data_IF_042621562467
#
_entry.id   IF_042621562467
#
_cell.length_a   1.000
_cell.length_b   1.000
_cell.length_c   1.000
_cell.angle_alpha   90.00
_cell.angle_beta   90.00
_cell.angle_gamma   90.00
#
_symmetry.space_group_name_H-M   'P 1'
#
loop_
_entity.id
_entity.type
_entity.pdbx_description
1 polymer ?
#
# COMPACT_ATOMS: atom_id res chain seq x y z
N UNK A 1 -4.37 8.27 11.32
CA UNK A 1 -4.59 8.11 13.47
C UNK A 1 -4.79 6.54 13.33
N UNK A 2 -4.46 5.38 14.21
CA UNK A 2 -4.30 3.74 14.09
C UNK A 2 -4.97 3.44 14.91
N UNK A 3 -6.33 3.05 15.69
CA UNK A 3 -6.56 2.76 16.42
C UNK A 3 -6.29 1.23 16.92
N UNK A 4 -5.90 0.88 17.61
CA UNK A 4 -5.19 -0.33 18.44
C UNK A 4 -6.62 -1.03 19.93
N UNK A 5 -6.23 -2.06 19.38
CA UNK A 5 -7.17 -2.91 20.60
C UNK A 5 -6.16 -3.93 21.69
N UNK A 6 -6.36 -3.07 22.76
CA UNK A 6 -5.61 -3.91 23.57
C UNK A 6 -6.48 -4.87 24.45
N UNK A 7 -5.94 -6.15 24.33
CA UNK A 7 -6.29 -7.30 25.04
C UNK A 7 -6.63 -7.57 26.41
N UNK A 8 -7.26 -7.71 26.95
CA UNK A 8 -7.57 -7.69 28.66
C UNK A 8 -7.34 -9.47 28.99
N UNK A 9 -7.40 -9.99 28.40
CA UNK A 9 -8.03 -11.57 28.64
C UNK A 9 -7.14 -12.18 28.91
N UNK A 10 -7.52 -13.01 29.94
CA UNK A 10 -6.80 -14.17 30.17
C UNK A 10 -6.23 -14.78 29.79
N UNK A 11 -4.67 -15.30 29.44
CA UNK A 11 -3.68 -16.44 28.36
C UNK A 11 -2.79 -16.92 29.67
N UNK A 12 -3.28 -18.46 29.77
CA UNK A 12 -1.68 -18.67 30.88
C UNK A 12 -2.01 -18.13 32.29
N UNK A 13 -2.77 -18.32 32.75
CA UNK A 13 -2.94 -17.58 33.94
C UNK A 13 -2.59 -16.05 34.73
N UNK A 14 -2.46 -15.02 33.36
CA UNK A 14 -2.29 -13.92 33.53
C UNK A 14 -2.88 -13.03 32.25
N UNK A 15 -3.10 -11.74 32.62
CA UNK A 15 -3.43 -10.70 31.40
C UNK A 15 -2.28 -10.70 30.47
N UNK A 16 -3.41 -11.17 28.92
CA UNK A 16 -2.80 -10.95 27.93
C UNK A 16 -2.37 -9.95 27.55
N UNK A 17 -2.29 -8.85 27.61
CA UNK A 17 -2.12 -7.29 27.74
C UNK A 17 -1.06 -7.29 25.92
N UNK A 18 -1.69 -7.89 25.09
CA UNK A 18 -1.53 -7.42 23.58
C UNK A 18 -2.20 -6.18 23.24
N UNK A 19 -1.40 -5.32 22.67
CA UNK A 19 -1.60 -4.37 21.92
C UNK A 19 -1.77 -4.51 20.11
N UNK A 20 -2.86 -5.06 19.36
CA UNK A 20 -3.12 -5.54 18.32
C UNK A 20 -2.92 -3.75 17.25
N UNK A 21 -2.26 -3.75 16.63
CA UNK A 21 -2.49 -2.41 15.56
C UNK A 21 -3.19 -2.80 14.21
N UNK A 22 -3.90 -1.96 13.76
CA UNK A 22 -4.72 -1.74 13.21
C UNK A 22 -4.38 -1.26 12.15
N UNK A 23 -3.82 -1.41 11.00
CA UNK A 23 -3.49 -0.89 9.55
C UNK A 23 -4.43 0.12 9.39
N UNK A 24 -4.00 1.35 9.00
CA UNK A 24 -5.23 2.61 8.97
C UNK A 24 -5.47 2.08 7.46
N UNK A 25 -4.64 1.52 6.49
CA UNK A 25 -4.83 1.47 5.08
C UNK A 25 -6.28 0.59 4.60
N UNK A 26 -5.87 -0.87 5.88
CA UNK A 26 -7.05 -1.79 5.61
C UNK A 26 -8.35 -1.35 6.39
N UNK A 27 -8.52 -0.43 7.86
CA UNK A 27 -9.22 -0.42 8.21
C UNK A 27 -10.42 0.80 8.38
N UNK A 28 -9.38 1.92 7.81
CA UNK A 28 -10.36 2.96 7.22
C UNK A 28 -11.46 2.92 7.26
N UNK A 29 -11.88 2.32 6.01
CA UNK A 29 -13.72 2.00 6.39
C UNK A 29 -13.95 0.48 6.31
N UNK A 30 -13.95 -0.24 7.36
CA UNK A 30 -14.17 -1.36 7.41
C UNK A 30 -14.90 -2.21 9.45
N UNK A 31 -15.67 -3.24 8.76
CA UNK A 31 -16.58 -3.61 9.90
C UNK A 31 -16.26 -5.42 9.60
N UNK A 32 -16.13 -5.70 11.27
CA UNK A 32 -16.16 -7.36 10.88
C UNK A 32 -15.60 -7.41 12.17
N UNK A 33 -14.74 -9.16 12.33
CA UNK A 33 -14.01 -9.70 12.82
C UNK A 33 -12.62 -9.50 13.11
N UNK A 34 -11.61 -9.25 14.22
CA UNK A 34 -10.20 -9.39 14.07
C UNK A 34 -9.93 -9.92 15.57
N UNK A 35 -9.16 -10.96 14.88
CA UNK A 35 -8.16 -11.88 16.18
C UNK A 35 -7.49 -11.22 17.19
N UNK A 36 -7.26 -11.28 18.36
CA UNK A 36 -5.84 -10.93 18.89
C UNK A 36 -4.55 -11.91 18.52
N UNK A 37 -3.25 -10.98 17.92
CA UNK A 37 -2.46 -11.70 17.86
C UNK A 37 -1.57 -12.86 18.51
N UNK A 38 -2.27 -12.84 20.06
CA UNK A 38 -1.54 -13.88 20.85
C UNK A 38 -2.38 -15.09 21.82
N UNK A 39 -3.57 -14.36 22.49
CA UNK A 39 -4.27 -14.86 23.02
C UNK A 39 -5.67 -15.93 22.07
N UNK A 40 -5.52 -15.40 20.43
CA UNK A 40 -6.74 -15.51 19.50
C UNK A 40 -8.02 -15.18 20.05
N UNK A 41 -8.45 -13.96 20.84
CA UNK A 41 -9.65 -13.76 21.06
C UNK A 41 -10.20 -12.98 20.21
N UNK A 42 -11.36 -12.80 19.72
CA UNK A 42 -11.88 -12.60 18.45
C UNK A 42 -12.89 -11.21 19.04
N UNK A 43 -12.60 -10.32 18.30
CA UNK A 43 -13.23 -8.79 18.58
C UNK A 43 -13.73 -8.40 17.32
N UNK A 44 -15.51 -8.58 17.14
CA UNK A 44 -16.27 -7.30 16.53
C UNK A 44 -15.83 -5.81 16.33
N UNK A 45 -15.26 -4.95 15.42
CA UNK A 45 -14.91 -3.86 15.63
C UNK A 45 -15.51 -3.52 13.99
N UNK A 46 -16.45 -2.25 14.05
CA UNK A 46 -16.52 -1.11 13.03
C UNK A 46 -15.73 0.05 12.94
N UNK A 47 -15.19 0.20 11.67
CA UNK A 47 -13.83 1.24 11.59
C UNK A 47 -14.96 2.06 10.48
N UNK A 48 -14.72 3.32 11.14
CA UNK A 48 -15.46 4.95 9.84
C UNK A 48 -13.97 5.90 10.18
N UNK A 49 -13.79 5.91 8.50
CA UNK A 49 -12.74 7.13 8.50
C UNK A 49 -11.77 6.89 9.59
N UNK A 50 -10.97 5.61 9.40
CA UNK A 50 -10.17 5.31 10.56
C UNK A 50 -9.96 5.53 12.23
N UNK A 51 -11.64 5.98 12.35
CA UNK A 51 -12.00 5.95 14.18
C UNK A 51 -12.75 4.66 14.16
N UNK A 52 -12.28 3.87 15.36
CA UNK A 52 -13.77 3.06 16.18
C UNK A 52 -15.01 3.21 15.94
N UNK A 53 -15.85 3.31 15.41
CA UNK A 53 -17.18 3.70 15.58
C UNK A 53 -17.75 2.50 16.15
N UNK A 54 -17.71 1.54 16.40
CA UNK A 54 -18.08 0.53 17.24
C UNK A 54 -16.90 -0.35 18.04
N UNK A 55 -17.30 -0.84 19.13
CA UNK A 55 -16.20 -1.97 19.37
C UNK A 55 -15.21 -1.48 20.48
N UNK A 56 -14.33 -1.99 20.88
CA UNK A 56 -14.21 -3.58 20.37
C UNK A 56 -14.88 -4.76 21.51
N UNK A 57 -16.31 -5.32 20.60
CA UNK A 57 -16.97 -6.23 20.71
C UNK A 57 -16.36 -8.03 20.91
N UNK A 58 -16.46 -8.27 22.39
CA UNK A 58 -15.87 -9.59 22.31
C UNK A 58 -17.32 -10.77 21.53
N UNK A 59 -16.09 -11.91 20.71
CA UNK A 59 -17.04 -12.73 19.94
C UNK A 59 -16.44 -13.89 20.25
N UNK A 60 -16.33 -14.70 21.57
CA UNK A 60 -16.15 -15.92 21.76
C UNK A 60 -16.46 -16.88 21.24
N UNK A 61 -15.15 -17.50 20.55
CA UNK A 61 -15.44 -18.77 19.74
C UNK A 61 -15.93 -18.58 18.05
N UNK A 62 -16.23 -17.37 17.76
CA UNK A 62 -16.09 -17.15 16.07
C UNK A 62 -14.83 -16.83 15.37
N UNK A 63 -14.98 -17.13 14.04
CA UNK A 63 -13.54 -16.96 13.31
C UNK A 63 -13.36 -15.66 13.39
N UNK A 64 -11.85 -15.08 13.00
CA UNK A 64 -11.37 -13.69 12.45
C UNK A 64 -12.03 -13.54 10.82
N UNK A 65 -12.12 -12.59 10.62
CA UNK A 65 -12.25 -12.36 9.06
C UNK A 65 -11.06 -11.40 8.84
N UNK A 66 -10.27 -11.28 9.84
CA UNK A 66 -8.90 -10.64 9.39
C UNK A 66 -8.24 -10.74 10.75
N UNK A 67 -6.68 -10.93 10.63
CA UNK A 67 -5.67 -10.69 11.60
C UNK A 67 -4.75 -9.00 11.49
N UNK A 68 -4.71 -8.91 12.77
CA UNK A 68 -4.28 -7.59 12.62
C UNK A 68 -2.35 -7.61 12.20
N UNK A 69 -2.10 -6.66 11.64
CA UNK A 69 -1.05 -6.30 10.63
C UNK A 69 -0.07 -6.46 11.55
N UNK A 70 0.34 -6.08 13.42
CA UNK A 70 1.03 -5.74 13.89
C UNK A 70 0.68 -5.88 15.40
N UNK A 71 1.55 -6.31 16.13
CA UNK A 71 1.12 -6.56 17.89
C UNK A 71 2.15 -6.63 18.62
N UNK A 72 1.80 -5.79 19.57
CA UNK A 72 2.90 -5.65 20.55
C UNK A 72 2.24 -6.32 22.03
N UNK A 73 3.45 -6.59 22.65
CA UNK A 73 3.21 -6.72 24.64
C UNK A 73 4.24 -5.62 25.00
N UNK A 74 3.27 -4.26 25.67
CA UNK A 74 4.19 -3.20 26.17
C UNK A 74 4.37 -3.41 27.48
N UNK A 75 4.08 -4.20 28.14
CA UNK A 75 4.22 -5.01 29.31
C UNK A 75 5.71 -5.82 29.35
N UNK A 76 5.26 -6.55 28.46
CA UNK A 76 6.73 -7.52 28.27
C UNK A 76 7.92 -8.03 27.84
N UNK A 77 8.56 -6.27 28.13
CA UNK A 77 9.55 -5.84 26.53
C UNK A 77 9.44 -5.96 25.84
N UNK A 78 8.23 -5.57 25.06
CA UNK A 78 8.25 -4.97 23.68
C UNK A 78 8.08 -6.07 22.82
N UNK A 79 7.98 -7.58 23.25
CA UNK A 79 8.01 -8.60 22.24
C UNK A 79 7.10 -8.00 21.34
N UNK A 80 7.34 -8.21 20.19
CA UNK A 80 6.65 -8.14 18.82
C UNK A 80 5.91 -9.33 18.29
N UNK A 81 5.19 -9.39 17.42
CA UNK A 81 4.52 -10.00 15.97
C UNK A 81 4.41 -8.88 14.65
N UNK A 82 5.75 -9.24 14.36
CA UNK A 82 6.16 -8.33 13.01
C UNK A 82 4.66 -9.03 12.04
N UNK A 83 4.51 -8.64 11.20
CA UNK A 83 2.98 -9.30 10.00
C UNK A 83 3.72 -10.67 9.30
N UNK A 84 2.74 -10.71 8.97
CA UNK A 84 2.98 -12.53 8.19
C UNK A 84 3.27 -13.53 8.92
N UNK A 85 3.18 -13.63 10.31
CA UNK A 85 3.30 -14.73 11.06
C UNK A 85 1.82 -15.74 11.22
N UNK A 86 2.05 -16.76 10.88
CA UNK A 86 1.08 -17.73 10.75
C UNK A 86 -0.27 -17.68 11.55
N UNK A 87 -0.95 -17.77 11.70
CA UNK A 87 -2.57 -17.96 12.92
C UNK A 87 -2.21 -16.55 13.54
N UNK A 88 -1.42 -15.66 13.59
CA UNK A 88 -1.35 -15.05 14.23
C UNK A 88 -1.62 -13.27 13.91
N UNK A 89 -0.91 -12.77 13.26
CA UNK A 89 -0.86 -11.47 11.50
C UNK A 89 -0.80 -11.85 10.76
N UNK A 90 -1.80 -11.15 10.28
CA UNK A 90 -1.88 -11.08 8.66
C UNK A 90 -0.76 -10.61 7.50
N UNK A 91 0.33 -11.08 6.65
CA UNK A 91 1.01 -10.75 5.61
C UNK A 91 0.68 -9.46 5.45
N UNK A 92 2.07 -8.56 5.06
CA UNK A 92 1.66 -6.80 4.39
C UNK A 92 1.77 -7.52 2.94
N UNK A 93 0.31 -7.13 2.91
CA UNK A 93 0.35 -7.32 1.03
C UNK A 93 0.06 -5.89 0.45
N UNK A 94 0.93 -4.46 0.56
CA UNK A 94 1.13 -3.45 0.06
C UNK A 94 0.07 -2.94 -0.65
N UNK A 95 -0.93 -3.70 -1.17
CA UNK A 95 -1.51 -3.72 -2.32
C UNK A 95 -2.81 -2.49 -2.03
N UNK A 96 -2.48 -1.34 -2.37
CA UNK A 96 -3.93 -0.28 -3.08
C UNK A 96 -4.60 -0.74 -2.92
N UNK A 97 -5.66 -0.56 -2.19
CA UNK A 97 -7.21 -1.20 -2.88
C UNK A 97 -7.42 -0.87 -3.99
N UNK A 98 -8.19 -1.72 -4.83
CA UNK A 98 -8.35 -1.40 -6.14
C UNK A 98 -9.02 -0.31 -6.83
N UNK A 99 -9.33 0.70 -5.93
CA UNK A 99 -9.92 1.86 -6.51
C UNK A 99 -9.14 3.15 -6.33
N UNK A 100 -8.02 2.32 -5.60
CA UNK A 100 -7.27 3.53 -5.49
C UNK A 100 -5.60 3.16 -6.49
N UNK A 101 -5.72 2.07 -7.29
CA UNK A 101 -5.32 1.22 -8.74
C UNK A 101 -5.19 2.07 -9.79
N UNK A 102 -4.75 3.89 -9.47
CA UNK A 102 -4.97 4.83 -10.61
C UNK A 102 -3.68 3.82 -11.79
N UNK A 103 -4.32 4.02 -13.33
CA UNK A 103 -3.75 3.59 -14.30
C UNK A 103 -2.97 4.92 -14.52
N UNK A 104 -1.42 4.86 -14.80
CA UNK A 104 -0.72 5.71 -14.85
C UNK A 104 -0.90 6.29 -16.42
N UNK A 105 -1.55 7.85 -16.45
CA UNK A 105 -1.93 8.25 -17.89
C UNK A 105 -0.58 8.54 -17.98
N UNK A 106 -0.33 7.67 -19.43
CA UNK A 106 0.99 7.87 -20.15
C UNK A 106 1.00 8.93 -21.17
N UNK A 107 1.83 10.20 -20.55
CA UNK A 107 2.06 11.38 -20.73
C UNK A 107 3.02 11.28 -21.87
N UNK A 108 3.03 11.80 -23.16
CA UNK A 108 3.71 12.02 -23.99
C UNK A 108 4.53 13.43 -24.11
N UNK A 109 3.49 13.93 -23.90
CA UNK A 109 4.61 15.81 -24.15
C UNK A 109 4.33 16.11 -22.70
N UNK A 110 5.33 17.38 -21.95
CA UNK A 110 4.51 17.81 -20.75
C UNK A 110 3.89 18.65 -20.98
N UNK A 111 3.15 19.49 -19.91
CA UNK A 111 2.35 21.06 -20.01
C UNK A 111 3.32 22.64 -20.56
N UNK A 112 4.76 21.70 -20.45
CA UNK A 112 5.81 23.06 -21.77
C UNK A 112 6.21 22.60 -23.12
N UNK A 113 5.32 21.42 -23.82
CA UNK A 113 5.31 21.28 -24.96
C UNK A 113 6.66 20.37 -25.35
N UNK A 114 7.52 19.74 -24.07
CA UNK A 114 8.92 19.04 -24.10
C UNK A 114 8.35 17.78 -24.39
N UNK A 115 9.23 16.97 -24.91
CA UNK A 115 8.75 14.83 -24.48
C UNK A 115 8.78 15.05 -23.41
N UNK A 116 8.37 13.60 -22.82
CA UNK A 116 8.87 13.64 -21.05
C UNK A 116 9.64 12.22 -21.34
N UNK A 117 10.24 11.85 -20.32
CA UNK A 117 10.82 10.34 -19.97
C UNK A 117 9.95 9.36 -19.84
N UNK A 118 8.19 9.82 -18.62
CA UNK A 118 7.49 9.21 -18.51
C UNK A 118 6.81 8.34 -19.41
N UNK A 119 6.56 8.99 -20.88
CA UNK A 119 6.33 7.82 -21.51
C UNK A 119 7.23 6.99 -21.80
N UNK A 120 6.99 5.28 -22.57
CA UNK A 120 7.82 4.48 -23.38
C UNK A 120 9.12 4.64 -23.97
N UNK A 121 10.03 5.48 -24.18
CA UNK A 121 10.76 6.10 -24.95
C UNK A 121 11.60 4.96 -24.91
N UNK A 122 12.22 4.40 -23.06
CA UNK A 122 12.94 3.36 -23.17
C UNK A 122 12.83 2.15 -23.31
N UNK A 123 14.26 1.36 -24.20
CA UNK A 123 13.82 0.35 -24.71
C UNK A 123 13.57 -0.80 -23.31
N UNK A 124 13.60 -1.83 -24.25
CA UNK A 124 13.44 -2.85 -22.59
C UNK A 124 14.37 -3.41 -21.76
N UNK A 125 15.70 -3.29 -22.67
CA UNK A 125 16.47 -3.12 -21.64
C UNK A 125 18.10 -2.08 -21.86
N UNK A 126 18.79 -1.72 -20.93
CA UNK A 126 19.39 -0.67 -20.91
C UNK A 126 21.19 -1.06 -20.61
N UNK A 127 21.33 -1.17 -22.17
CA UNK A 127 22.53 -1.15 -22.07
C UNK A 127 23.60 -2.52 -21.17
N UNK A 128 24.72 -2.22 -20.98
CA UNK A 128 25.36 -2.60 -19.73
C UNK A 128 25.40 -2.69 -18.56
N UNK A 129 25.21 -2.88 -17.52
CA UNK A 129 24.48 -2.53 -16.26
C UNK A 129 23.48 -1.72 -15.45
N UNK A 130 22.55 -1.65 -16.62
CA UNK A 130 21.12 -0.82 -16.24
C UNK A 130 21.33 0.71 -16.69
N UNK A 131 22.90 1.19 -17.37
CA UNK A 131 22.99 2.57 -17.53
C UNK A 131 22.13 3.24 -18.58
N UNK A 132 21.55 4.47 -18.30
CA UNK A 132 21.36 5.11 -19.07
C UNK A 132 22.20 6.22 -19.47
N UNK A 133 22.94 6.58 -20.42
CA UNK A 133 23.26 7.67 -20.61
C UNK A 133 22.11 9.46 -20.98
N UNK A 134 22.54 10.06 -21.10
CA UNK A 134 21.74 11.31 -21.04
C UNK A 134 21.07 12.06 -22.53
N UNK A 135 21.64 10.99 -23.63
CA UNK A 135 21.77 11.41 -24.58
C UNK A 135 19.81 11.11 -25.02
N UNK A 136 19.00 11.97 -25.71
CA UNK A 136 17.98 11.47 -25.81
C UNK A 136 17.51 11.27 -27.54
N UNK A 137 18.01 10.05 -27.67
CA UNK A 137 17.60 9.07 -28.76
C UNK A 137 16.09 9.01 -29.32
N UNK A 138 15.72 10.31 -29.44
CA UNK A 138 13.67 9.32 -29.04
C UNK A 138 13.54 9.05 -30.79
N UNK A 139 14.10 9.69 -31.91
CA UNK A 139 14.28 9.10 -33.12
C UNK A 139 14.35 8.02 -33.45
N UNK A 140 15.54 6.91 -32.81
CA UNK A 140 15.75 5.65 -32.57
C UNK A 140 14.55 4.47 -31.78
N UNK A 141 14.36 5.19 -30.73
CA UNK A 141 13.80 4.26 -29.72
C UNK A 141 11.73 4.63 -30.06
N UNK A 142 11.20 5.78 -30.58
CA UNK A 142 10.04 5.56 -31.06
C UNK A 142 9.43 6.40 -32.10
N UNK A 143 9.88 6.14 -32.81
CA UNK A 143 9.62 6.83 -34.66
C UNK A 143 8.81 7.64 -34.84
N UNK A 144 7.21 6.75 -34.43
CA UNK A 144 6.01 7.38 -34.29
C UNK A 144 5.82 8.74 -33.87
N UNK A 145 6.29 8.94 -32.27
CA UNK A 145 6.61 9.82 -31.62
C UNK A 145 7.03 11.32 -32.15
N UNK A 146 8.03 10.38 -32.72
CA UNK A 146 9.41 11.62 -33.10
C UNK A 146 8.63 12.31 -34.47
N UNK A 147 7.77 11.59 -35.37
CA UNK A 147 6.87 11.98 -36.40
C UNK A 147 5.70 12.91 -36.07
N UNK A 148 5.23 12.52 -34.92
CA UNK A 148 4.05 13.11 -34.02
C UNK A 148 4.62 14.43 -33.25
N UNK A 149 5.90 14.58 -32.91
CA UNK A 149 6.76 15.99 -32.06
C UNK A 149 6.80 16.70 -33.22
N UNK A 150 7.60 16.12 -34.23
CA UNK A 150 7.86 17.30 -35.62
C UNK A 150 6.41 17.68 -36.33
N UNK A 151 5.40 17.42 -36.41
CA UNK A 151 4.22 17.60 -36.73
C UNK A 151 3.55 18.52 -35.65
N UNK A 152 4.03 18.21 -34.45
CA UNK A 152 3.57 19.54 -33.59
C UNK A 152 4.38 20.68 -33.97
N UNK A 153 5.65 20.53 -33.57
CA UNK A 153 6.93 21.25 -33.77
C UNK A 153 6.30 22.37 -35.28
N UNK A 154 5.80 21.88 -36.52
CA UNK A 154 5.38 22.44 -37.71
C UNK A 154 4.07 23.33 -37.10
N UNK A 155 3.04 22.85 -36.46
CA UNK A 155 2.03 23.68 -36.01
C UNK A 155 1.80 24.38 -35.15
N UNK A 156 3.50 25.00 -34.19
CA UNK A 156 3.67 25.23 -32.98
C UNK A 156 3.29 25.07 -32.06
N UNK A 157 2.84 23.55 -31.59
CA UNK A 157 2.12 23.14 -30.67
C UNK A 157 3.11 22.45 -29.09
N UNK A 158 4.35 22.95 -29.86
CA UNK A 158 5.25 22.25 -28.83
C UNK A 158 6.54 23.09 -29.40
N UNK A 159 8.10 23.03 -28.36
CA UNK A 159 9.00 23.85 -28.56
C UNK A 159 10.28 22.81 -28.72
N UNK A 160 11.17 23.02 -29.85
CA UNK A 160 12.11 22.84 -29.47
C UNK A 160 13.22 22.60 -27.99
N UNK A 161 13.93 21.89 -27.73
CA UNK A 161 14.71 21.91 -26.62
C UNK A 161 15.56 22.99 -25.97
#
# INVERSE_FOLDING_TARGET
MCDIIWCKKEKDGKPCNTVNYLDPYCFWNWEGKVNCAECGTVYYIHMIQGHMYKGPEERPGEKPDMSPLVADKPLDGYECYIAGIEGRTRPYHCLPRHIYLGRADMVKYSARGKLVRGWRPQPPSAGIAGSFGFNWDVQKLSPDVWAEYQEKIKKGEVKEW
#
